data_IF_703810423850
#
_entry.id   IF_703810423850
#
_cell.length_a   1.000
_cell.length_b   1.000
_cell.length_c   1.000
_cell.angle_alpha   90.00
_cell.angle_beta   90.00
_cell.angle_gamma   90.00
#
_symmetry.space_group_name_H-M   'P 1'
#
loop_
_entity.id
_entity.type
_entity.pdbx_description
1 polymer ?
#
# COMPACT_ATOMS: atom_id res chain seq x y z
N UNK A 1 -27.73 -60.27 -31.66
CA UNK A 1 -26.51 -60.40 -30.82
C UNK A 1 -26.30 -58.77 -30.88
N UNK A 2 -26.51 -58.28 -29.29
CA UNK A 2 -26.26 -57.32 -28.68
C UNK A 2 -26.88 -56.00 -28.84
N UNK A 3 -27.54 -54.88 -28.71
CA UNK A 3 -27.92 -54.72 -27.29
C UNK A 3 -28.34 -53.22 -27.04
N UNK A 4 -29.78 -52.92 -26.71
CA UNK A 4 -30.21 -51.49 -26.11
C UNK A 4 -29.29 -51.04 -25.47
N UNK A 5 -28.90 -49.58 -25.70
CA UNK A 5 -28.53 -48.84 -24.45
C UNK A 5 -28.81 -47.21 -24.77
N UNK A 6 -30.02 -46.92 -23.74
CA UNK A 6 -30.32 -45.58 -23.60
C UNK A 6 -29.50 -45.07 -23.14
N UNK A 7 -28.54 -43.88 -22.92
CA UNK A 7 -27.82 -43.35 -21.86
C UNK A 7 -27.51 -41.98 -22.44
N UNK A 8 -28.38 -41.10 -21.62
CA UNK A 8 -29.03 -39.77 -20.58
C UNK A 8 -27.61 -38.97 -21.22
N UNK A 9 -27.63 -37.96 -21.48
CA UNK A 9 -26.51 -36.64 -21.03
C UNK A 9 -27.10 -35.40 -21.08
N UNK A 10 -28.12 -34.84 -19.92
CA UNK A 10 -28.27 -33.81 -19.89
C UNK A 10 -26.91 -33.05 -18.65
N UNK A 11 -26.89 -31.76 -18.63
CA UNK A 11 -25.41 -31.58 -18.20
C UNK A 11 -23.79 -31.75 -19.38
N UNK A 12 -23.71 -30.56 -19.46
CA UNK A 12 -22.96 -29.41 -19.01
C UNK A 12 -22.76 -28.73 -19.79
N UNK A 13 -23.58 -27.71 -19.82
CA UNK A 13 -23.31 -26.23 -20.66
C UNK A 13 -23.78 -25.13 -19.64
N UNK A 14 -23.21 -25.39 -18.49
CA UNK A 14 -22.73 -24.74 -17.29
C UNK A 14 -21.63 -24.29 -17.32
N UNK A 15 -21.98 -22.44 -18.10
CA UNK A 15 -21.32 -21.17 -17.85
C UNK A 15 -20.24 -21.69 -17.35
N UNK A 16 -18.88 -21.30 -17.20
CA UNK A 16 -17.71 -21.29 -16.59
C UNK A 16 -17.24 -19.78 -17.45
N UNK A 17 -18.66 -19.24 -17.10
CA UNK A 17 -18.27 -17.56 -16.95
C UNK A 17 -17.33 -17.73 -15.39
N UNK A 18 -16.52 -17.61 -15.53
CA UNK A 18 -15.66 -16.71 -14.36
C UNK A 18 -15.98 -15.20 -14.55
N UNK A 19 -16.84 -14.67 -13.78
CA UNK A 19 -17.43 -13.84 -13.52
C UNK A 19 -15.93 -13.00 -12.89
N UNK A 20 -14.91 -12.46 -13.39
CA UNK A 20 -14.19 -11.49 -12.68
C UNK A 20 -14.50 -10.23 -11.75
N UNK A 21 -15.99 -10.78 -11.93
CA UNK A 21 -16.88 -9.17 -11.09
C UNK A 21 -16.21 -9.49 -9.30
N UNK A 22 -14.99 -8.40 -9.22
CA UNK A 22 -15.27 -8.00 -8.03
C UNK A 22 -16.74 -7.92 -6.73
N UNK A 23 -16.47 -8.83 -6.40
CA UNK A 23 -17.52 -9.26 -5.39
C UNK A 23 -17.77 -8.09 -4.53
N UNK A 24 -18.38 -6.84 -4.82
CA UNK A 24 -18.09 -5.56 -3.90
C UNK A 24 -19.43 -6.19 -2.66
N UNK A 25 -19.81 -7.06 -2.02
CA UNK A 25 -20.70 -7.61 -1.09
C UNK A 25 -20.60 -6.93 0.60
N UNK A 26 -19.35 -5.89 1.23
CA UNK A 26 -19.62 -5.97 2.23
C UNK A 26 -19.31 -3.98 2.34
N UNK A 27 -20.20 -3.60 2.48
CA UNK A 27 -20.64 -2.18 2.61
C UNK A 27 -20.69 -2.06 3.76
N UNK A 28 -20.19 -1.14 4.65
CA UNK A 28 -19.84 -0.78 6.20
C UNK A 28 -20.38 0.44 6.47
N UNK A 29 -20.75 0.85 7.54
CA UNK A 29 -20.52 2.46 8.11
C UNK A 29 -19.93 2.49 9.36
N UNK A 30 -18.60 3.21 9.28
CA UNK A 30 -17.50 3.39 10.47
C UNK A 30 -18.12 4.49 10.87
N UNK A 31 -18.23 4.37 12.71
CA UNK A 31 -18.24 4.78 13.60
C UNK A 31 -17.01 5.61 14.41
N UNK A 32 -16.60 6.67 14.77
CA UNK A 32 -15.84 6.90 15.74
C UNK A 32 -16.30 7.40 17.22
N UNK A 33 -16.06 6.78 17.95
CA UNK A 33 -16.81 6.85 19.54
C UNK A 33 -15.33 7.37 20.13
N UNK A 34 -15.77 8.55 21.19
CA UNK A 34 -14.80 9.10 22.00
C UNK A 34 -14.96 8.74 23.45
N UNK A 35 -14.35 8.02 23.73
CA UNK A 35 -14.28 8.10 25.84
C UNK A 35 -14.41 10.01 26.00
N UNK A 36 -15.45 10.05 27.01
CA UNK A 36 -15.26 11.70 28.07
C UNK A 36 -13.92 11.40 28.93
N UNK A 37 -12.83 12.22 28.67
CA UNK A 37 -12.03 12.34 29.28
C UNK A 37 -10.74 13.21 28.59
N UNK A 38 -9.56 13.88 29.50
CA UNK A 38 -8.16 14.06 29.31
C UNK A 38 -7.79 13.32 27.88
N UNK A 39 -7.68 12.12 28.33
CA UNK A 39 -6.85 10.88 27.51
C UNK A 39 -8.25 10.20 26.90
N UNK A 40 -8.85 10.54 26.22
CA UNK A 40 -9.74 9.77 25.47
C UNK A 40 -9.24 9.26 24.29
N UNK A 41 -9.21 7.63 24.82
CA UNK A 41 -9.34 6.29 23.40
C UNK A 41 -10.08 6.74 22.53
N UNK A 42 -9.86 6.90 21.07
CA UNK A 42 -10.91 7.18 19.86
C UNK A 42 -11.11 5.20 20.35
N UNK A 43 -11.68 4.87 19.71
CA UNK A 43 -11.87 3.55 18.84
C UNK A 43 -13.14 4.15 17.75
N UNK A 44 -12.70 3.38 16.77
CA UNK A 44 -13.06 3.35 15.39
C UNK A 44 -13.99 1.59 15.32
N UNK A 45 -15.15 2.03 15.63
CA UNK A 45 -16.02 0.93 14.80
C UNK A 45 -16.33 0.91 14.04
N UNK A 46 -16.22 -0.38 12.78
CA UNK A 46 -17.14 0.02 11.83
C UNK A 46 -17.37 -1.68 11.34
N UNK A 47 -17.32 -2.86 11.98
CA UNK A 47 -18.40 -4.16 12.17
C UNK A 47 -17.74 -5.17 13.44
N UNK A 48 -19.05 -6.06 13.69
CA UNK A 48 -18.38 -6.46 15.11
C UNK A 48 -17.20 -7.19 14.87
N UNK A 49 -16.45 -7.53 14.30
CA UNK A 49 -15.08 -8.50 13.83
C UNK A 49 -13.89 -6.95 13.65
N UNK A 50 -14.38 -6.06 13.53
CA UNK A 50 -13.77 -5.09 13.04
C UNK A 50 -13.38 -3.78 13.66
N UNK A 51 -13.35 -3.81 15.10
CA UNK A 51 -13.08 -2.77 16.02
C UNK A 51 -11.65 -2.42 16.17
N UNK A 52 -10.93 -1.22 15.82
CA UNK A 52 -9.92 -0.31 15.93
C UNK A 52 -9.74 0.36 17.56
N UNK A 53 -8.61 0.25 18.25
CA UNK A 53 -7.72 1.22 18.94
C UNK A 53 -6.99 2.03 19.00
N UNK A 54 -7.45 3.70 18.60
CA UNK A 54 -6.84 4.31 17.87
C UNK A 54 -5.47 5.07 18.88
N UNK A 55 -4.55 5.16 18.00
CA UNK A 55 -3.17 5.78 18.36
C UNK A 55 -2.88 6.52 17.21
N UNK A 56 -2.65 7.93 17.52
CA UNK A 56 -1.86 8.73 16.78
C UNK A 56 -0.08 8.32 15.87
N UNK A 57 -0.39 8.42 14.72
CA UNK A 57 0.69 7.81 13.69
C UNK A 57 1.68 9.44 13.42
N UNK A 58 2.92 8.93 13.66
CA UNK A 58 4.11 9.71 13.49
C UNK A 58 4.96 8.69 12.57
N UNK A 59 5.74 9.56 11.29
CA UNK A 59 6.03 8.72 10.40
C UNK A 59 6.63 9.52 9.56
N UNK A 60 5.83 10.85 9.48
CA UNK A 60 6.75 11.38 8.16
C UNK A 60 7.77 12.98 8.86
N UNK A 61 8.53 13.48 8.29
CA UNK A 61 9.02 14.75 8.86
C UNK A 61 8.46 15.47 8.63
N UNK A 62 9.15 16.89 9.71
CA UNK A 62 8.39 17.97 9.49
C UNK A 62 7.96 18.29 8.29
N UNK A 63 9.23 18.64 8.18
CA UNK A 63 9.53 19.39 7.16
C UNK A 63 9.62 18.40 5.62
N UNK A 64 8.54 17.89 5.14
CA UNK A 64 8.05 16.90 4.13
C UNK A 64 8.43 17.46 2.61
N UNK A 65 9.34 16.46 2.00
CA UNK A 65 9.54 17.16 0.65
C UNK A 65 8.70 16.39 -0.62
N UNK A 66 7.39 16.91 -1.32
CA UNK A 66 6.92 16.52 -2.34
C UNK A 66 8.06 16.90 -3.69
N UNK A 67 8.83 15.59 -4.49
CA UNK A 67 9.31 16.23 -5.90
C UNK A 67 8.61 16.05 -6.62
N UNK A 68 8.51 16.66 -8.35
CA UNK A 68 7.73 16.29 -9.06
C UNK A 68 8.64 16.63 -10.28
N UNK A 69 8.05 16.18 -11.89
CA UNK A 69 8.81 16.61 -12.83
C UNK A 69 7.81 17.49 -13.74
N UNK A 70 7.73 18.48 -14.13
CA UNK A 70 7.36 19.39 -14.35
C UNK A 70 8.20 20.34 -15.68
N UNK A 71 7.64 20.07 -16.74
CA UNK A 71 8.53 20.27 -17.90
C UNK A 71 9.95 19.97 -18.02
N UNK A 72 10.24 18.67 -17.71
CA UNK A 72 11.56 18.18 -17.71
C UNK A 72 12.85 19.20 -16.57
N UNK A 73 12.24 19.82 -15.76
CA UNK A 73 12.28 20.12 -14.52
C UNK A 73 12.13 19.47 -12.86
N UNK A 74 12.98 19.29 -12.18
CA UNK A 74 12.30 18.68 -10.70
C UNK A 74 12.00 19.76 -10.38
N UNK A 75 10.73 19.77 -9.80
CA UNK A 75 10.27 20.88 -8.63
C UNK A 75 9.93 20.13 -7.37
N UNK A 76 10.54 20.97 -6.18
CA UNK A 76 10.21 20.14 -4.98
C UNK A 76 8.86 21.24 -4.53
N UNK A 77 8.45 20.81 -3.44
CA UNK A 77 7.24 21.73 -2.99
C UNK A 77 7.52 21.12 -1.54
N UNK A 78 7.52 21.61 -0.17
CA UNK A 78 7.68 21.86 0.99
C UNK A 78 6.45 21.42 1.55
N UNK A 79 6.01 20.75 2.01
CA UNK A 79 4.76 20.54 2.62
C UNK A 79 5.07 20.24 4.67
N UNK A 80 3.86 20.73 5.10
CA UNK A 80 4.09 20.34 6.95
C UNK A 80 3.64 19.09 6.76
N UNK A 81 4.58 18.30 7.53
CA UNK A 81 4.00 16.44 7.68
C UNK A 81 3.29 16.32 8.63
N UNK A 82 3.26 17.45 9.67
CA UNK A 82 2.27 17.45 10.84
C UNK A 82 1.34 17.41 10.49
N UNK A 83 1.18 18.33 9.92
CA UNK A 83 -0.35 18.63 9.43
C UNK A 83 -0.96 17.03 8.17
N UNK A 84 -0.51 16.70 7.48
CA UNK A 84 -0.12 15.11 6.44
C UNK A 84 -0.79 14.28 7.73
N UNK A 85 0.31 14.26 8.71
CA UNK A 85 -0.69 12.94 9.79
C UNK A 85 -1.72 13.20 10.79
N UNK A 86 -1.96 14.65 10.49
CA UNK A 86 -3.13 15.26 11.80
C UNK A 86 -4.29 14.08 12.33
N UNK A 87 -4.95 13.24 10.79
CA UNK A 87 -5.48 12.62 11.04
C UNK A 87 -5.47 11.16 10.46
N UNK A 88 -4.36 10.52 11.06
CA UNK A 88 -3.43 9.09 10.84
C UNK A 88 -3.84 8.86 12.34
N UNK A 89 -4.29 7.37 11.98
CA UNK A 89 -4.14 6.67 13.22
C UNK A 89 -3.80 4.99 12.94
N UNK A 90 -3.34 4.32 13.86
CA UNK A 90 -3.33 3.03 13.58
C UNK A 90 -3.81 2.09 14.93
N UNK A 91 -3.96 0.95 14.73
CA UNK A 91 -4.06 0.04 15.54
C UNK A 91 -2.73 -1.07 15.84
N UNK A 92 -1.77 -1.06 16.29
CA UNK A 92 -0.77 -1.65 16.63
C UNK A 92 -1.79 -3.31 16.88
N UNK A 93 -2.57 -3.37 17.55
CA UNK A 93 -3.19 -4.91 17.45
C UNK A 93 -3.25 -5.89 16.30
N UNK A 94 -4.18 -5.01 15.29
CA UNK A 94 -4.47 -4.90 14.50
C UNK A 94 -3.75 -5.13 13.20
N UNK A 95 -2.77 -4.70 13.46
CA UNK A 95 -1.62 -4.14 12.12
C UNK A 95 -2.96 -3.08 10.99
N UNK A 96 -3.35 -2.39 11.81
CA UNK A 96 -4.29 -1.24 11.13
C UNK A 96 -3.58 -0.09 10.89
N UNK A 97 -3.73 0.97 9.82
CA UNK A 97 -3.03 2.03 9.59
C UNK A 97 -4.39 2.83 8.71
N UNK A 98 -5.20 3.33 9.09
CA UNK A 98 -5.98 4.50 8.91
C UNK A 98 -6.27 6.03 8.71
N UNK A 99 -6.24 6.63 7.47
CA UNK A 99 -6.57 8.41 7.91
C UNK A 99 -8.32 8.12 8.08
N UNK A 100 -8.44 9.11 9.00
CA UNK A 100 -9.74 9.30 9.68
C UNK A 100 -10.17 11.01 9.24
N UNK A 101 -11.13 11.54 8.39
CA UNK A 101 -11.43 12.73 8.57
C UNK A 101 -12.86 13.09 9.17
N UNK A 102 -13.29 13.66 9.83
CA UNK A 102 -14.34 14.00 10.53
C UNK A 102 -15.15 14.92 9.62
N UNK A 103 -16.86 14.41 9.09
CA UNK A 103 -17.27 15.33 8.19
C UNK A 103 -18.84 15.67 9.60
N UNK A 104 -19.35 16.73 8.98
CA UNK A 104 -20.87 16.82 9.62
C UNK A 104 -21.73 15.29 9.30
N UNK A 105 -22.48 14.79 10.60
CA UNK A 105 -22.88 13.31 9.82
C UNK A 105 -22.26 11.90 10.29
N UNK A 106 -21.09 12.01 9.95
CA UNK A 106 -20.38 11.22 9.43
C UNK A 106 -18.81 11.35 9.94
N UNK A 107 -18.29 10.17 9.05
CA UNK A 107 -16.43 9.54 9.16
C UNK A 107 -16.09 9.19 7.92
N UNK A 108 -15.00 9.79 7.10
CA UNK A 108 -14.73 9.19 6.30
C UNK A 108 -13.01 8.51 6.50
N UNK A 109 -13.33 6.97 6.27
CA UNK A 109 -11.84 6.27 6.01
C UNK A 109 -11.49 5.47 5.63
N UNK A 110 -10.00 6.17 5.04
CA UNK A 110 -9.10 5.34 3.90
C UNK A 110 -8.09 4.72 4.72
N UNK A 111 -7.21 3.64 4.53
CA UNK A 111 -6.24 2.49 4.92
C UNK A 111 -6.27 1.79 4.86
N UNK A 112 -6.33 0.38 5.58
CA UNK A 112 -5.50 -0.64 6.08
C UNK A 112 -6.23 -1.08 7.31
N UNK A 113 -7.34 -2.27 7.14
CA UNK A 113 -7.60 -2.99 7.99
C UNK A 113 -6.92 -4.01 8.76
N UNK A 114 -6.11 -4.33 7.91
CA UNK A 114 -5.22 -5.81 8.61
C UNK A 114 -4.39 -5.56 7.55
N UNK A 115 -3.95 -7.34 7.23
CA UNK A 115 -3.38 -7.71 6.28
C UNK A 115 -3.74 -8.17 5.26
N UNK A 116 -4.75 -8.32 4.86
CA UNK A 116 -5.87 -8.46 4.56
C UNK A 116 -7.11 -7.51 3.98
N UNK A 117 -7.11 -6.78 4.98
CA UNK A 117 -8.72 -6.05 4.49
C UNK A 117 -8.41 -4.60 4.44
N UNK A 118 -8.85 -3.51 3.23
CA UNK A 118 -8.76 -2.09 2.87
C UNK A 118 -10.10 -1.56 3.27
N UNK A 119 -9.91 -0.97 3.57
CA UNK A 119 -11.31 0.08 3.73
C UNK A 119 -11.33 1.12 2.81
N UNK A 120 -12.41 2.01 2.37
CA UNK A 120 -11.94 2.87 1.47
C UNK A 120 -13.96 3.45 1.63
N UNK A 121 -13.79 4.87 1.19
CA UNK A 121 -15.49 5.40 1.29
C UNK A 121 -16.10 4.99 -0.30
N UNK A 122 -16.97 4.88 -0.56
CA UNK A 122 -18.08 4.53 -1.33
C UNK A 122 -18.21 6.33 -1.87
N UNK A 123 -18.08 6.45 -3.23
CA UNK A 123 -18.68 7.36 -3.88
C UNK A 123 -19.86 7.79 -4.28
N UNK A 124 -21.25 7.63 -3.54
CA UNK A 124 -22.50 7.42 -3.84
C UNK A 124 -22.80 8.92 -3.99
N UNK A 125 -23.11 9.58 -5.18
CA UNK A 125 -23.77 10.47 -5.46
C UNK A 125 -25.50 10.56 -4.69
N UNK A 126 -25.39 11.59 -4.38
CA UNK A 126 -27.39 11.93 -3.84
C UNK A 126 -27.36 11.36 -2.44
N UNK A 127 -26.64 11.26 -1.32
CA UNK A 127 -26.94 11.37 0.23
C UNK A 127 -27.20 12.72 0.64
N UNK A 128 -28.23 13.21 1.58
CA UNK A 128 -27.66 14.60 2.20
C UNK A 128 -26.58 14.62 3.00
N UNK A 129 -25.98 15.27 2.98
CA UNK A 129 -24.59 15.77 3.45
C UNK A 129 -24.67 15.73 5.23
N UNK A 130 -25.84 14.86 6.11
CA UNK A 130 -25.76 14.46 7.19
C UNK A 130 -26.42 12.99 7.97
N UNK A 131 -25.60 12.54 7.39
CA UNK A 131 -25.30 11.07 7.70
C UNK A 131 -24.53 9.90 7.64
N UNK A 132 -24.44 8.91 7.66
CA UNK A 132 -23.46 8.14 7.97
C UNK A 132 -22.91 7.72 6.47
N UNK A 133 -21.51 7.82 6.41
CA UNK A 133 -20.86 7.80 5.21
C UNK A 133 -20.85 5.84 4.48
N UNK A 134 -21.08 5.38 3.66
CA UNK A 134 -20.74 4.20 3.59
C UNK A 134 -19.45 3.92 2.76
N UNK A 135 -18.86 2.93 3.64
CA UNK A 135 -17.16 2.23 2.72
C UNK A 135 -17.48 1.06 2.43
N UNK A 136 -16.69 0.68 1.64
CA UNK A 136 -16.43 -0.57 0.96
C UNK A 136 -15.19 -1.43 1.86
N UNK A 137 -15.18 -2.25 2.31
CA UNK A 137 -13.94 -3.70 2.49
C UNK A 137 -13.41 -4.16 1.69
N UNK A 138 -12.70 -3.69 1.01
CA UNK A 138 -12.11 -4.59 0.05
C UNK A 138 -10.83 -5.78 0.44
N UNK A 139 -11.44 -7.15 0.00
CA UNK A 139 -10.42 -7.72 0.42
C UNK A 139 -9.15 -8.16 -0.66
N UNK A 140 -8.08 -8.06 -0.36
CA UNK A 140 -6.67 -8.17 -0.88
C UNK A 140 -6.07 -9.59 -0.62
N UNK A 141 -5.73 -10.11 -2.08
CA UNK A 141 -5.33 -11.26 -2.21
C UNK A 141 -3.28 -11.15 -1.99
N UNK A 142 -2.95 -12.05 -1.07
CA UNK A 142 -1.34 -12.18 -1.38
C UNK A 142 -0.98 -13.14 -2.12
N UNK A 143 0.11 -12.56 -3.09
CA UNK A 143 0.53 -13.27 -4.38
C UNK A 143 1.66 -14.52 -4.01
N UNK A 144 2.13 -13.79 -2.28
CA UNK A 144 3.20 -14.65 -2.29
C UNK A 144 2.98 -15.55 -0.60
N UNK A 145 3.37 -16.34 -1.15
CA UNK A 145 2.93 -17.24 0.44
C UNK A 145 3.35 -17.21 1.65
N UNK A 146 3.54 -15.66 2.10
CA UNK A 146 4.07 -15.38 3.17
C UNK A 146 2.55 -15.20 3.90
N UNK A 147 2.01 -16.58 4.44
CA UNK A 147 0.55 -16.92 4.99
C UNK A 147 1.33 -17.20 6.47
N UNK A 148 0.78 -15.63 6.78
CA UNK A 148 1.28 -15.89 8.51
C UNK A 148 0.87 -14.73 9.15
N UNK A 149 -0.10 -15.21 10.14
CA UNK A 149 -0.73 -14.25 10.77
C UNK A 149 0.57 -13.63 11.68
N UNK A 150 0.82 -12.13 11.39
CA UNK A 150 1.86 -11.31 12.08
C UNK A 150 1.77 -11.48 13.34
N UNK A 151 2.25 -11.79 14.78
CA UNK A 151 1.78 -11.77 15.81
C UNK A 151 2.50 -10.78 16.26
N UNK A 152 2.20 -9.51 16.84
CA UNK A 152 3.24 -8.15 17.05
C UNK A 152 3.64 -8.59 18.89
N UNK A 153 4.90 -8.80 18.56
CA UNK A 153 5.36 -9.32 19.90
C UNK A 153 5.14 -7.79 21.12
N UNK A 154 5.93 -7.76 21.93
CA UNK A 154 5.73 -7.15 23.58
C UNK A 154 6.48 -5.86 22.90
N UNK A 155 5.93 -4.52 23.47
CA UNK A 155 6.35 -3.33 23.16
C UNK A 155 7.77 -3.28 23.47
N UNK A 156 9.29 -3.30 22.46
CA UNK A 156 10.81 -2.98 23.21
C UNK A 156 10.86 -1.78 23.02
N UNK A 157 10.57 -1.25 24.60
CA UNK A 157 11.45 0.44 24.68
C UNK A 157 13.08 0.20 24.38
N UNK A 158 13.56 0.20 23.78
CA UNK A 158 14.76 0.59 23.48
C UNK A 158 15.22 2.06 23.87
N UNK A 159 16.42 2.45 24.05
CA UNK A 159 17.10 3.68 24.17
C UNK A 159 17.94 3.90 22.87
N UNK A 160 18.44 2.89 22.52
CA UNK A 160 18.76 3.52 20.93
C UNK A 160 18.08 3.12 20.02
N UNK A 161 18.10 3.91 19.30
CA UNK A 161 16.87 4.06 17.92
C UNK A 161 17.57 4.42 17.25
N UNK A 162 18.16 3.81 16.08
CA UNK A 162 18.50 4.05 14.27
C UNK A 162 17.21 4.62 13.55
N UNK A 163 17.27 6.01 13.26
CA UNK A 163 16.50 6.78 12.40
C UNK A 163 16.85 6.16 10.85
N UNK A 164 16.29 5.82 10.23
CA UNK A 164 16.19 5.63 8.69
C UNK A 164 15.87 6.64 7.88
N UNK A 165 16.45 7.88 7.20
CA UNK A 165 15.49 8.45 6.44
C UNK A 165 15.05 7.57 4.90
N UNK A 166 14.09 8.02 4.12
CA UNK A 166 13.50 7.32 3.48
C UNK A 166 12.82 8.24 2.67
N UNK A 167 13.19 8.21 1.39
CA UNK A 167 12.70 8.28 -0.07
C UNK A 167 11.51 7.56 -0.69
N UNK A 168 10.72 7.91 -1.30
CA UNK A 168 9.77 6.86 -1.93
C UNK A 168 9.71 7.44 -3.47
N UNK A 169 10.49 6.72 -4.53
CA UNK A 169 9.91 7.00 -5.83
C UNK A 169 8.82 6.67 -6.45
N UNK A 170 7.80 7.04 -7.38
CA UNK A 170 6.99 6.80 -8.10
C UNK A 170 6.60 6.84 -9.21
N UNK A 171 6.21 5.95 -10.01
CA UNK A 171 6.27 5.70 -11.29
C UNK A 171 4.86 6.74 -11.53
N UNK A 172 4.21 7.11 -12.98
CA UNK A 172 2.68 7.96 -13.83
C UNK A 172 1.94 6.54 -13.34
N UNK A 173 2.50 5.04 -13.41
CA UNK A 173 0.96 3.87 -13.27
C UNK A 173 0.76 3.78 -11.33
N UNK A 174 1.64 3.81 -10.87
CA UNK A 174 1.21 4.11 -9.15
C UNK A 174 0.60 5.49 -9.24
N UNK A 175 1.00 6.82 -9.93
CA UNK A 175 0.84 8.00 -9.24
C UNK A 175 -1.18 8.18 -10.11
N UNK A 176 -1.00 7.84 -11.02
CA UNK A 176 -2.24 7.70 -11.50
C UNK A 176 -3.12 7.41 -10.95
N UNK A 177 -3.61 6.29 -9.93
CA UNK A 177 -4.38 6.00 -8.78
C UNK A 177 -4.72 6.88 -7.93
N UNK A 178 -4.52 8.41 -8.18
CA UNK A 178 -4.20 9.50 -6.69
C UNK A 178 -4.90 10.45 -7.01
N UNK A 179 -5.94 11.07 -6.61
CA UNK A 179 -6.92 12.38 -7.08
C UNK A 179 -5.87 13.93 -6.64
N UNK A 180 -4.68 13.55 -5.79
CA UNK A 180 -4.34 14.54 -5.07
C UNK A 180 -2.68 13.83 -4.74
N UNK A 181 -1.77 14.57 -4.91
CA UNK A 181 -0.86 14.86 -4.30
C UNK A 181 -0.69 14.26 -2.55
N UNK A 182 -1.51 14.89 -1.81
CA UNK A 182 -2.15 14.57 -0.74
C UNK A 182 -2.12 13.01 -0.02
N UNK A 183 -3.93 12.63 -0.88
CA UNK A 183 -3.97 11.30 -0.85
C UNK A 183 -2.73 10.38 -1.38
N UNK A 184 -1.40 10.79 -2.32
CA UNK A 184 -0.54 10.07 -2.49
C UNK A 184 0.59 9.83 -1.26
N UNK A 185 1.11 10.60 -0.67
CA UNK A 185 1.64 10.87 0.55
C UNK A 185 1.08 10.63 2.29
N UNK A 186 0.18 10.54 1.97
CA UNK A 186 -0.64 9.83 3.09
C UNK A 186 -0.97 8.34 2.80
N UNK A 187 -1.34 7.96 1.80
CA UNK A 187 -0.85 6.52 1.61
C UNK A 187 0.23 5.68 1.75
N UNK A 188 1.10 6.56 1.02
CA UNK A 188 2.82 5.64 2.07
C UNK A 188 2.73 6.06 3.30
N UNK A 189 2.63 7.22 4.17
CA UNK A 189 2.73 7.20 5.34
C UNK A 189 1.97 5.99 5.98
N UNK A 190 0.49 5.79 5.65
CA UNK A 190 0.00 4.85 6.20
C UNK A 190 0.40 3.13 6.26
N UNK A 191 1.11 3.13 5.12
CA UNK A 191 1.99 2.25 4.57
C UNK A 191 3.23 2.24 5.97
N UNK A 192 4.00 3.15 5.55
CA UNK A 192 5.22 3.05 6.61
C UNK A 192 4.91 3.33 7.93
N UNK A 193 3.58 3.73 8.45
CA UNK A 193 3.85 3.13 10.08
C UNK A 193 3.77 1.93 9.79
N UNK A 194 2.79 0.95 9.30
CA UNK A 194 2.92 -0.75 9.33
C UNK A 194 3.91 -1.39 9.40
N UNK A 195 4.72 -0.80 8.13
CA UNK A 195 6.61 -1.19 8.28
C UNK A 195 7.22 -0.83 9.54
N UNK A 196 7.04 0.55 10.31
CA UNK A 196 7.84 0.66 11.78
C UNK A 196 6.88 -0.32 12.64
N UNK A 197 6.13 -0.67 12.73
CA UNK A 197 5.57 -1.95 13.73
C UNK A 197 6.02 -2.89 13.51
N UNK A 198 6.21 -3.33 12.06
CA UNK A 198 7.15 -4.32 11.97
C UNK A 198 8.62 -4.20 12.36
N UNK A 199 8.97 -3.22 12.20
CA UNK A 199 10.88 -3.41 13.07
C UNK A 199 10.47 -2.55 14.55
N UNK A 200 9.51 -2.97 15.19
CA UNK A 200 9.74 -2.75 16.40
C UNK A 200 9.93 -3.81 17.51
N UNK A 201 10.10 -5.24 16.46
CA UNK A 201 10.98 -5.90 16.80
C UNK A 201 12.20 -6.39 17.15
N UNK A 202 13.02 -5.05 16.48
CA UNK A 202 14.52 -4.99 16.44
C UNK A 202 14.76 -4.69 17.62
N UNK A 203 16.05 -5.25 18.41
CA UNK A 203 16.56 -4.57 19.11
C UNK A 203 18.08 -4.24 19.38
N UNK A 204 19.27 -3.19 19.35
CA UNK A 204 20.41 -3.29 19.16
C UNK A 204 21.14 -2.91 17.93
N UNK A 205 20.78 -1.70 17.33
CA UNK A 205 19.38 -0.68 17.39
C UNK A 205 17.84 -1.35 17.26
N UNK A 206 16.96 -0.23 17.82
CA UNK A 206 15.86 -0.58 17.26
C UNK A 206 15.32 0.58 16.27
N UNK A 207 15.42 -0.31 14.94
CA UNK A 207 15.06 0.64 13.54
C UNK A 207 13.74 1.20 13.43
N UNK A 208 13.76 2.34 13.47
CA UNK A 208 12.67 3.69 12.80
C UNK A 208 13.06 4.31 11.57
N UNK A 209 12.08 4.27 10.54
CA UNK A 209 11.80 4.47 9.43
C UNK A 209 11.50 6.38 9.31
N UNK A 210 11.82 6.99 8.87
CA UNK A 210 11.09 8.10 8.79
C UNK A 210 10.96 8.62 7.03
N UNK A 211 9.52 8.71 6.96
CA UNK A 211 9.18 9.49 5.01
C UNK A 211 9.37 10.43 5.42
N UNK A 212 10.87 10.84 4.30
CA UNK A 212 11.27 12.56 4.29
C UNK A 212 10.93 13.00 3.01
N UNK A 213 10.77 12.19 2.02
CA UNK A 213 10.78 12.60 0.22
C UNK A 213 9.58 11.98 0.33
N UNK A 214 8.52 12.19 -1.05
CA UNK A 214 7.82 11.32 -1.84
C UNK A 214 8.12 12.03 -3.13
N UNK A 215 8.79 11.47 -4.29
CA UNK A 215 9.37 11.87 -5.97
C UNK A 215 8.45 10.74 -6.72
N UNK A 216 7.57 11.83 -7.57
CA UNK A 216 6.73 11.21 -8.90
C UNK A 216 8.01 11.43 -9.87
N UNK A 217 8.57 10.13 -10.33
CA UNK A 217 9.36 9.95 -11.31
C UNK A 217 9.33 10.68 -12.50
N UNK A 218 10.38 11.26 -13.14
CA UNK A 218 10.17 11.15 -15.03
C UNK A 218 9.17 10.58 -15.51
N UNK A 219 7.66 11.14 -16.93
CA UNK A 219 7.12 10.03 -17.24
C UNK A 219 8.06 8.77 -18.26
N UNK A 220 7.62 7.82 -18.23
CA UNK A 220 7.79 6.32 -18.99
C UNK A 220 9.22 6.17 -18.51
N UNK A 221 9.44 6.16 -17.09
CA UNK A 221 10.58 5.93 -16.30
C UNK A 221 10.97 4.36 -16.49
N UNK A 222 9.38 4.01 -16.11
CA UNK A 222 9.29 2.02 -15.96
C UNK A 222 10.29 1.09 -16.82
N UNK A 223 10.96 0.67 -16.56
CA UNK A 223 11.70 -0.09 -17.54
C UNK A 223 10.78 -1.48 -17.66
N UNK A 224 10.07 -1.78 -18.80
CA UNK A 224 8.81 -2.69 -19.60
C UNK A 224 9.07 -3.27 -19.95
N UNK A 225 8.29 -4.60 -20.05
CA UNK A 225 8.34 -5.49 -21.40
C UNK A 225 7.31 -6.28 -21.52
N UNK A 226 6.68 -6.86 -22.98
CA UNK A 226 5.45 -7.30 -22.59
C UNK A 226 5.55 -8.96 -22.91
N UNK A 227 4.97 -9.45 -22.84
CA UNK A 227 4.89 -11.06 -22.60
C UNK A 227 3.19 -11.86 -22.33
N UNK A 228 3.18 -13.22 -22.60
CA UNK A 228 1.93 -13.71 -22.88
C UNK A 228 1.55 -13.36 -21.00
N UNK A 229 -0.10 -13.44 -20.78
CA UNK A 229 -0.03 -12.90 -19.30
C UNK A 229 -0.22 -14.30 -18.51
N UNK A 230 0.45 -14.06 -17.62
CA UNK A 230 0.97 -15.61 -16.11
C UNK A 230 -0.64 -15.81 -15.63
N UNK A 231 -1.32 -15.19 -15.62
CA UNK A 231 -2.66 -14.96 -14.66
C UNK A 231 -3.79 -15.77 -15.86
N UNK A 232 -3.49 -15.44 -17.43
CA UNK A 232 -4.36 -15.85 -18.16
C UNK A 232 -3.47 -15.89 -19.76
N UNK A 233 -2.99 -16.87 -19.57
CA UNK A 233 -2.03 -16.94 -20.82
C UNK A 233 -2.41 -17.33 -22.41
N UNK A 234 -3.46 -17.77 -22.11
CA UNK A 234 -4.17 -18.33 -23.32
C UNK A 234 -5.04 -16.96 -23.69
N UNK A 235 -4.79 -15.78 -23.57
CA UNK A 235 -5.83 -14.50 -24.30
C UNK A 235 -5.39 -13.21 -24.03
N UNK A 236 -4.04 -12.96 -23.46
CA UNK A 236 -3.64 -11.60 -23.51
C UNK A 236 -2.04 -11.73 -23.94
N UNK A 237 -1.79 -10.62 -23.98
CA UNK A 237 -0.52 -10.22 -23.82
C UNK A 237 -0.38 -9.31 -22.28
N UNK A 238 0.06 -9.08 -21.48
CA UNK A 238 0.03 -8.08 -20.41
C UNK A 238 1.89 -7.14 -20.26
N UNK A 239 1.49 -6.33 -19.87
CA UNK A 239 2.77 -5.77 -19.66
C UNK A 239 3.58 -6.07 -18.45
N UNK A 240 4.63 -6.00 -18.13
CA UNK A 240 5.27 -6.24 -17.29
C UNK A 240 6.60 -5.29 -16.86
N UNK A 241 7.01 -5.02 -15.49
CA UNK A 241 8.13 -4.49 -15.13
C UNK A 241 10.03 -5.27 -15.12
N UNK A 242 10.32 -4.72 -15.35
CA UNK A 242 11.88 -5.92 -15.30
C UNK A 242 12.49 -5.47 -14.12
N UNK A 243 12.69 -6.38 -12.93
CA UNK A 243 13.23 -5.72 -11.60
C UNK A 243 14.44 -5.87 -11.68
N UNK A 244 15.22 -6.58 -12.87
CA UNK A 244 16.93 -6.34 -12.29
C UNK A 244 17.24 -4.84 -13.28
N UNK A 245 16.64 -4.62 -14.91
CA UNK A 245 16.58 -3.43 -15.33
C UNK A 245 16.52 -2.39 -14.05
N UNK A 246 15.05 -2.09 -13.36
CA UNK A 246 14.45 -1.45 -13.11
C UNK A 246 15.01 -0.87 -11.63
N UNK A 247 15.86 -2.03 -10.79
CA UNK A 247 16.91 -1.60 -9.70
C UNK A 247 18.13 -0.80 -10.08
N UNK A 248 18.73 -1.17 -11.05
CA UNK A 248 19.85 -0.85 -11.52
C UNK A 248 19.49 0.74 -12.18
N UNK A 249 18.70 1.04 -12.87
CA UNK A 249 18.21 2.41 -13.06
C UNK A 249 17.88 3.37 -12.02
N UNK A 250 16.91 2.84 -11.23
CA UNK A 250 16.74 3.84 -9.96
C UNK A 250 18.59 3.91 -9.81
N UNK A 251 19.03 2.95 -9.13
CA UNK A 251 19.92 3.08 -8.27
C UNK A 251 21.22 4.09 -8.71
N UNK A 252 21.00 4.06 -10.88
CA UNK A 252 22.03 5.09 -11.21
C UNK A 252 21.74 6.79 -11.25
N UNK A 253 20.15 6.78 -11.11
CA UNK A 253 19.65 8.21 -10.79
C UNK A 253 19.07 8.80 -9.42
N UNK A 254 18.84 7.87 -8.35
CA UNK A 254 18.14 7.98 -7.26
C UNK A 254 18.95 7.52 -6.12
N UNK A 255 20.49 6.97 -6.44
CA UNK A 255 21.46 6.10 -5.90
C UNK A 255 22.38 7.13 -4.98
N UNK A 256 21.75 8.46 -5.67
CA UNK A 256 22.59 9.07 -4.70
C UNK A 256 22.14 10.66 -4.32
N UNK A 257 21.44 10.43 -3.22
CA UNK A 257 20.42 11.04 -2.60
C UNK A 257 20.73 11.55 -1.16
N UNK A 258 20.41 12.43 -0.64
CA UNK A 258 20.40 12.62 1.00
C UNK A 258 20.11 11.58 1.87
N UNK A 259 19.19 11.07 1.71
CA UNK A 259 18.03 10.04 1.99
C UNK A 259 19.03 8.92 2.17
N UNK A 260 18.59 8.06 3.56
CA UNK A 260 20.02 6.89 3.67
C UNK A 260 19.27 5.86 2.73
N UNK A 261 17.86 5.83 2.17
CA UNK A 261 17.51 4.55 1.66
C UNK A 261 16.07 5.59 0.65
N UNK A 262 16.53 4.65 -0.46
CA UNK A 262 15.15 5.09 -1.87
C UNK A 262 14.81 3.41 -1.88
N UNK A 263 13.07 3.75 -2.03
CA UNK A 263 12.55 2.77 -2.52
C UNK A 263 11.46 3.37 -3.50
N UNK A 264 11.73 2.62 -4.62
CA UNK A 264 10.70 2.68 -6.17
C UNK A 264 9.62 2.14 -5.86
N UNK A 265 8.12 2.43 -6.21
CA UNK A 265 7.15 1.82 -6.18
C UNK A 265 6.40 1.60 -7.70
N UNK A 266 5.83 1.06 -7.85
CA UNK A 266 5.02 0.61 -8.84
C UNK A 266 3.62 -0.28 -8.66
N UNK A 267 2.59 0.08 -9.76
CA UNK A 267 1.46 -0.25 -10.06
C UNK A 267 1.41 -1.81 -10.82
N UNK A 268 2.51 -2.02 -12.01
CA UNK A 268 3.14 -2.67 -12.65
C UNK A 268 3.43 -4.19 -12.13
N UNK A 269 2.98 -5.13 -12.67
CA UNK A 269 3.71 -6.52 -11.98
C UNK A 269 4.91 -6.58 -12.29
N UNK A 270 5.37 -7.16 -11.29
CA UNK A 270 7.32 -7.24 -11.82
C UNK A 270 7.17 -8.92 -12.32
N UNK A 271 8.03 -9.01 -12.78
CA UNK A 271 8.62 -10.10 -13.70
C UNK A 271 9.81 -10.73 -13.71
N UNK A 272 10.02 -11.94 -14.05
CA UNK A 272 11.39 -12.12 -14.64
C UNK A 272 11.48 -12.42 -16.15
N UNK A 273 11.82 -11.92 -16.93
CA UNK A 273 12.06 -12.38 -18.78
C UNK A 273 13.11 -13.51 -18.59
N UNK A 274 12.76 -14.48 -19.39
CA UNK A 274 13.84 -15.39 -19.75
C UNK A 274 13.01 -15.98 -20.87
N UNK A 275 13.74 -15.49 -22.16
CA UNK A 275 13.55 -15.80 -23.88
C UNK A 275 12.18 -15.30 -24.18
N UNK A 276 11.43 -14.35 -23.59
CA UNK A 276 10.16 -13.58 -23.42
C UNK A 276 8.71 -14.35 -22.91
N UNK A 277 9.46 -15.34 -21.85
CA UNK A 277 8.72 -15.67 -20.69
C UNK A 277 8.93 -15.01 -19.50
N UNK A 278 7.62 -14.44 -19.67
CA UNK A 278 7.40 -13.84 -18.17
C UNK A 278 7.30 -14.75 -16.40
N UNK A 279 8.30 -14.30 -15.66
CA UNK A 279 7.42 -15.14 -14.50
C UNK A 279 7.63 -13.83 -12.92
N UNK A 280 6.06 -14.03 -12.74
CA UNK A 280 5.54 -13.11 -12.02
C UNK A 280 5.71 -12.79 -10.51
N UNK A 281 6.38 -14.57 -10.13
CA UNK A 281 6.44 -14.62 -9.05
C UNK A 281 7.37 -13.10 -8.39
N UNK A 282 8.51 -12.56 -8.50
CA UNK A 282 8.66 -11.48 -7.66
C UNK A 282 8.20 -10.14 -7.00
N UNK A 283 8.11 -10.14 -6.17
CA UNK A 283 6.94 -8.91 -5.36
C UNK A 283 7.80 -7.61 -5.46
N UNK A 284 9.28 -7.49 -5.65
CA UNK A 284 9.99 -6.30 -5.25
C UNK A 284 11.87 -6.99 -4.94
N UNK A 285 12.76 -6.00 -5.62
CA UNK A 285 13.95 -6.34 -5.22
C UNK A 285 14.74 -5.22 -4.40
N UNK A 286 16.11 -5.48 -3.69
CA UNK A 286 16.71 -4.92 -3.31
C UNK A 286 18.24 -5.22 -3.42
N UNK A 287 18.80 -4.52 -2.91
CA UNK A 287 20.25 -4.10 -2.84
C UNK A 287 21.07 -4.75 -1.63
N UNK A 288 21.93 -6.15 -1.60
CA UNK A 288 22.13 -6.31 0.05
C UNK A 288 23.32 -5.69 0.33
N UNK A 289 23.14 -5.36 1.31
CA UNK A 289 24.32 -4.27 2.02
C UNK A 289 24.49 -3.35 1.73
N UNK A 290 23.19 -2.27 1.08
CA UNK A 290 23.52 -1.01 0.62
C UNK A 290 23.17 0.18 1.45
N UNK A 291 22.80 -0.11 2.66
CA UNK A 291 22.24 0.89 3.79
C UNK A 291 24.05 1.37 4.97
N UNK A 292 24.43 0.58 4.94
CA UNK A 292 25.90 0.37 5.44
C UNK A 292 26.85 0.94 4.53
N UNK A 293 26.64 1.08 4.13
CA UNK A 293 28.47 1.31 2.90
C UNK A 293 28.47 2.12 2.53
N UNK A 294 29.90 1.90 3.80
CA UNK A 294 31.13 3.79 3.32
C UNK A 294 31.91 3.79 2.14
N UNK A 295 31.25 5.38 1.93
CA UNK A 295 31.35 5.87 0.53
C UNK A 295 29.90 6.96 0.19
N UNK A 296 28.96 6.10 0.71
CA UNK A 296 27.87 6.65 -0.74
C UNK A 296 26.63 7.58 0.25
N UNK A 297 27.31 8.33 1.10
CA UNK A 297 26.83 9.49 1.81
C UNK A 297 27.54 10.35 1.36
N UNK A 298 26.99 11.23 0.66
CA UNK A 298 27.57 12.86 -0.30
C UNK A 298 27.21 14.10 0.32
#
# INVERSE_FOLDING_TARGET
>A
MFAKFQFTFFSWLLLWVADCARSTDNVVYPRLLEARGLDAEKVLYIQDDVVLRLQKTSVLSESFVFSENINGRRVDRIMNGKELEANMYHDRNQMASVNIEETNGGVKVKGILSDTLRIAPLDIGARSDDGPIPHEILKVEQRAGISGKYKVGPEITSSNNFYVELKIVVDDYHNSAFKTTEDLVQYFALCMKLVNIRYEDTSNPRVQFLLTTVEVAEKDFAEVFTAPDVDCPSRSQKRYMDPVLMINKTANVYGKSEEDVTVFVTSVDLADNFDGTAYNHVMGQAKLGGLCKDGRRR
#
